data_IF_557754184557
#
_entry.id   IF_557754184557
#
_cell.length_a   1.000
_cell.length_b   1.000
_cell.length_c   1.000
_cell.angle_alpha   90.00
_cell.angle_beta   90.00
_cell.angle_gamma   90.00
#
_symmetry.space_group_name_H-M   'P 1'
#
loop_
_entity.id
_entity.type
_entity.pdbx_description
1 polymer ?
#
# COMPACT_ATOMS: atom_id res chain seq x y z
N UNK A 1 12.12 -2.80 24.62
CA UNK A 1 11.95 -1.81 23.62
C UNK A 1 11.09 -1.64 22.42
N UNK A 2 10.50 -0.75 22.32
CA UNK A 2 9.06 -0.68 20.73
C UNK A 2 10.12 -1.55 19.64
N UNK A 3 9.24 -2.07 18.68
CA UNK A 3 10.12 -2.22 17.41
C UNK A 3 10.27 -1.25 16.83
N UNK A 4 11.43 -0.67 15.99
CA UNK A 4 11.65 0.33 15.42
C UNK A 4 12.84 0.51 14.61
N UNK A 5 12.86 1.19 13.54
CA UNK A 5 14.08 1.15 12.37
C UNK A 5 15.37 1.90 13.59
N UNK A 6 16.08 1.37 13.31
CA UNK A 6 17.26 1.61 13.84
C UNK A 6 18.55 2.08 12.47
N UNK A 7 18.65 1.60 11.12
CA UNK A 7 19.42 2.40 10.51
C UNK A 7 18.50 2.42 9.01
N UNK A 8 19.04 3.51 8.24
CA UNK A 8 18.36 3.86 7.00
C UNK A 8 19.69 3.70 6.19
N UNK A 9 19.32 3.64 5.23
CA UNK A 9 20.39 3.13 4.12
C UNK A 9 20.13 3.15 2.72
N UNK A 10 20.37 3.86 1.75
CA UNK A 10 20.44 3.89 0.26
C UNK A 10 21.33 3.63 -0.66
N UNK A 11 21.30 3.01 -2.18
CA UNK A 11 22.98 3.40 -2.59
C UNK A 11 22.31 4.32 -4.17
N UNK A 12 22.85 5.04 -4.79
CA UNK A 12 22.34 5.78 -5.77
C UNK A 12 22.86 4.72 -6.94
N UNK A 13 23.19 3.92 -7.11
CA UNK A 13 23.22 3.18 -8.50
C UNK A 13 23.51 1.62 -8.05
N UNK A 14 23.61 0.64 -8.89
CA UNK A 14 23.46 -0.42 -8.79
C UNK A 14 24.82 -1.12 -8.18
N UNK A 15 25.73 -1.59 -7.52
CA UNK A 15 26.82 -1.98 -6.60
C UNK A 15 27.87 -1.34 -5.51
N UNK A 16 27.26 0.22 -5.84
CA UNK A 16 27.38 1.02 -4.76
C UNK A 16 27.60 1.00 -3.66
N UNK A 17 28.30 1.13 -2.47
CA UNK A 17 28.14 1.02 -1.10
C UNK A 17 27.42 1.90 -0.80
N UNK A 18 26.14 1.67 -0.09
CA UNK A 18 25.48 2.23 0.60
C UNK A 18 25.66 3.41 1.99
N UNK A 19 24.66 4.19 1.54
CA UNK A 19 24.84 5.30 2.47
C UNK A 19 23.87 5.75 3.46
N UNK A 20 24.54 5.79 5.05
CA UNK A 20 23.38 5.92 5.99
C UNK A 20 22.65 7.19 6.11
N UNK A 21 21.64 7.25 5.97
CA UNK A 21 20.75 8.31 6.44
C UNK A 21 20.08 8.43 7.90
N UNK A 22 19.49 9.79 8.36
CA UNK A 22 18.76 9.70 9.49
C UNK A 22 16.63 9.77 8.89
N UNK A 23 17.05 10.03 8.01
CA UNK A 23 15.73 10.11 7.36
C UNK A 23 15.46 9.81 6.06
N UNK A 24 14.55 9.60 5.10
CA UNK A 24 14.60 9.30 3.65
C UNK A 24 12.68 9.98 3.10
N UNK A 25 12.66 10.26 1.91
CA UNK A 25 11.38 10.30 1.45
C UNK A 25 10.98 9.25 0.74
N UNK A 26 9.93 8.18 1.16
CA UNK A 26 9.91 7.34 0.91
C UNK A 26 8.07 7.81 -0.48
N UNK A 27 7.85 7.27 -1.41
CA UNK A 27 6.66 6.93 -2.26
C UNK A 27 6.68 5.66 -2.83
N UNK A 28 4.96 6.32 -2.33
CA UNK A 28 4.04 4.79 -3.13
C UNK A 28 4.57 3.96 -4.52
N UNK A 29 4.37 2.44 -4.07
CA UNK A 29 4.72 1.83 -6.03
C UNK A 29 6.09 2.17 -6.41
N UNK A 30 6.73 3.24 -5.80
CA UNK A 30 8.79 3.24 -6.21
C UNK A 30 9.28 2.97 -5.68
N UNK A 31 9.32 3.32 -4.35
CA UNK A 31 10.73 3.01 -3.28
C UNK A 31 10.73 4.37 -2.50
N UNK A 32 12.29 4.13 -1.57
CA UNK A 32 12.80 5.48 -1.26
C UNK A 32 13.45 6.16 -1.97
N UNK A 33 13.53 7.52 -2.14
CA UNK A 33 14.11 8.82 -3.02
C UNK A 33 14.96 8.60 -2.67
N UNK A 34 16.19 8.72 -4.33
CA UNK A 34 17.35 8.42 -4.21
C UNK A 34 17.93 7.27 -4.39
N UNK A 35 17.00 6.10 -4.02
CA UNK A 35 17.43 4.91 -3.96
C UNK A 35 17.39 4.03 -5.66
N UNK A 36 18.78 3.33 -5.77
CA UNK A 36 18.26 2.81 -6.84
C UNK A 36 17.41 1.73 -7.33
N UNK A 37 16.57 1.43 -6.92
CA UNK A 37 15.11 0.48 -7.24
C UNK A 37 14.29 1.70 -7.45
N UNK A 38 14.26 2.79 -6.82
CA UNK A 38 13.47 4.07 -6.88
C UNK A 38 13.55 4.90 -8.75
N UNK A 39 15.06 4.11 -9.04
CA UNK A 39 15.28 4.53 -10.28
C UNK A 39 14.99 4.00 -11.39
N UNK A 40 14.90 2.57 -11.01
CA UNK A 40 14.49 1.31 -11.72
C UNK A 40 16.41 1.27 -12.16
N UNK A 41 17.11 1.23 -11.60
CA UNK A 41 18.13 0.67 -11.97
C UNK A 41 19.38 -0.38 -10.93
N UNK A 42 18.37 -0.69 -10.35
CA UNK A 42 18.55 -1.81 -9.73
C UNK A 42 19.15 -3.15 -10.47
N UNK A 43 19.57 -3.78 -9.38
CA UNK A 43 19.94 -5.24 -10.23
C UNK A 43 19.23 -6.06 -10.67
N UNK A 44 17.95 -6.48 -9.31
CA UNK A 44 16.73 -7.32 -10.51
C UNK A 44 15.58 -6.21 -10.52
N UNK A 45 15.22 -7.03 -12.13
CA UNK A 45 14.76 -6.27 -12.91
C UNK A 45 12.83 -7.06 -13.05
N UNK A 46 12.80 -8.19 -12.52
CA UNK A 46 11.25 -8.74 -12.60
C UNK A 46 10.36 -7.85 -11.62
N UNK A 47 9.35 -6.88 -12.37
CA UNK A 47 8.50 -6.18 -11.99
C UNK A 47 7.69 -7.36 -11.53
N UNK A 48 7.51 -8.41 -11.30
CA UNK A 48 6.24 -9.06 -10.53
C UNK A 48 7.17 -8.99 -8.94
N UNK A 49 8.30 -8.89 -8.70
CA UNK A 49 8.39 -8.24 -7.04
C UNK A 49 9.03 -7.09 -6.74
N UNK A 50 7.97 -6.78 -5.44
CA UNK A 50 8.43 -5.89 -4.55
C UNK A 50 9.65 -4.90 -4.66
N UNK A 51 9.82 -3.89 -4.86
CA UNK A 51 11.26 -3.38 -4.91
C UNK A 51 11.13 -1.90 -4.19
N UNK A 52 9.82 -1.40 -3.22
CA UNK A 52 9.50 -0.46 -2.45
C UNK A 52 10.65 -0.01 -1.51
N UNK A 53 10.71 -1.30 -0.91
CA UNK A 53 11.74 -0.69 0.27
C UNK A 53 12.41 -2.76 0.65
N UNK A 54 12.88 -2.72 1.39
CA UNK A 54 13.89 -3.64 2.10
C UNK A 54 14.39 -3.97 3.54
N UNK A 55 14.30 -4.64 4.21
CA UNK A 55 14.45 -4.82 5.94
C UNK A 55 15.02 -5.82 6.04
N UNK A 56 16.32 -5.86 6.91
CA UNK A 56 16.25 -6.86 7.63
C UNK A 56 16.82 -6.36 9.16
N UNK A 57 16.57 -7.43 9.97
CA UNK A 57 16.83 -7.42 11.61
C UNK A 57 18.52 -7.54 12.09
N UNK A 58 18.60 -5.94 12.69
CA UNK A 58 19.93 -5.81 13.00
C UNK A 58 20.47 -7.02 14.23
N UNK A 59 19.41 -7.55 15.08
CA UNK A 59 19.51 -8.77 15.75
C UNK A 59 20.17 -10.01 14.97
N UNK A 60 19.78 -10.53 13.57
CA UNK A 60 20.73 -10.84 12.45
C UNK A 60 21.93 -10.33 11.99
N UNK A 61 22.03 -9.21 12.13
CA UNK A 61 23.46 -8.51 11.39
C UNK A 61 24.46 -8.49 12.64
N UNK A 62 23.87 -8.67 14.05
CA UNK A 62 24.94 -9.09 14.87
C UNK A 62 25.20 -10.01 14.73
N UNK A 63 24.17 -11.39 15.14
CA UNK A 63 24.70 -13.01 14.46
C UNK A 63 26.12 -12.91 13.56
N UNK A 64 26.17 -12.27 12.35
CA UNK A 64 26.36 -12.64 11.33
C UNK A 64 28.02 -11.90 11.57
N UNK A 65 27.76 -10.04 12.54
CA UNK A 65 29.18 -9.58 13.05
C UNK A 65 30.05 -10.46 14.26
N UNK A 66 29.62 -11.30 14.85
CA UNK A 66 29.96 -12.05 15.93
C UNK A 66 30.62 -13.48 15.06
N UNK A 67 30.46 -14.01 13.91
CA UNK A 67 30.71 -15.16 12.73
C UNK A 67 31.38 -14.82 12.32
N UNK A 68 31.66 -13.51 11.43
CA UNK A 68 32.75 -13.00 10.47
C UNK A 68 33.33 -11.74 10.80
N UNK A 69 33.39 -11.11 12.19
CA UNK A 69 33.87 -10.24 12.81
C UNK A 69 33.26 -8.83 12.34
N UNK A 70 33.81 -7.84 12.88
CA UNK A 70 33.11 -6.60 12.72
C UNK A 70 32.77 -6.28 11.11
N UNK A 71 31.18 -5.86 10.93
CA UNK A 71 30.72 -5.82 9.80
C UNK A 71 30.14 -4.01 9.79
N UNK A 72 30.63 -3.49 8.28
CA UNK A 72 30.12 -2.10 7.98
C UNK A 72 28.70 -1.84 7.92
N UNK A 73 28.15 -0.78 8.56
CA UNK A 73 26.53 -0.41 8.45
C UNK A 73 26.59 -0.58 6.91
N UNK A 74 24.90 -0.76 6.33
CA UNK A 74 24.52 -1.15 5.44
C UNK A 74 25.35 -2.26 4.43
N UNK A 75 26.04 -2.97 4.80
CA UNK A 75 26.66 -4.42 4.26
C UNK A 75 25.99 -5.29 3.59
N UNK A 76 24.78 -5.38 4.38
CA UNK A 76 23.66 -6.31 4.05
C UNK A 76 22.37 -6.07 2.53
N UNK A 77 22.60 -4.58 2.14
CA UNK A 77 22.14 -3.72 0.98
C UNK A 77 20.38 -3.59 1.24
N UNK A 78 20.42 -3.80 2.48
CA UNK A 78 18.68 -3.52 2.80
C UNK A 78 19.21 -2.09 2.99
N UNK A 79 17.56 -1.38 2.73
CA UNK A 79 17.29 0.01 2.56
C UNK A 79 16.90 0.16 4.18
N UNK A 80 16.51 -0.75 5.18
CA UNK A 80 16.46 -0.34 6.74
C UNK A 80 16.75 -1.78 7.84
N UNK A 81 17.58 -1.31 8.72
CA UNK A 81 17.71 -2.34 10.06
C UNK A 81 16.64 -2.06 10.76
N UNK A 82 15.95 -2.92 11.19
CA UNK A 82 15.18 -3.32 12.38
C UNK A 82 15.21 -3.64 13.43
N UNK A 83 15.01 -3.05 14.83
CA UNK A 83 14.98 -3.84 15.94
C UNK A 83 13.65 -4.50 16.87
N UNK A 84 13.84 -5.30 17.41
CA UNK A 84 12.72 -5.51 18.18
C UNK A 84 11.21 -6.28 17.56
N UNK A 85 11.41 -6.45 16.31
CA UNK A 85 10.33 -6.86 14.88
C UNK A 85 11.10 -8.05 14.35
N UNK A 86 10.34 -9.54 14.12
CA UNK A 86 10.72 -10.25 13.46
C UNK A 86 10.36 -10.34 12.01
N UNK A 87 10.61 -9.98 11.22
CA UNK A 87 10.67 -9.74 9.90
C UNK A 87 9.86 -11.30 8.45
N UNK A 88 10.10 -12.53 9.18
CA UNK A 88 9.60 -13.23 8.55
C UNK A 88 7.82 -13.43 9.19
N UNK A 89 7.58 -12.53 10.61
CA UNK A 89 6.14 -12.71 10.72
C UNK A 89 5.50 -11.25 9.80
N UNK A 90 6.01 -10.26 9.23
CA UNK A 90 5.25 -9.50 8.32
C UNK A 90 5.07 -9.71 7.02
N UNK A 91 5.34 -11.26 6.46
CA UNK A 91 5.32 -11.81 5.38
C UNK A 91 3.65 -11.62 5.37
N UNK A 92 3.06 -10.95 4.44
CA UNK A 92 1.79 -10.87 3.42
C UNK A 92 0.99 -10.25 5.20
N UNK A 93 1.73 -9.18 5.67
CA UNK A 93 0.81 -8.50 6.37
C UNK A 93 1.38 -6.48 6.26
N UNK A 94 0.00 -6.06 6.41
CA UNK A 94 0.41 -4.68 6.85
C UNK A 94 1.11 -4.61 8.05
N UNK A 95 1.81 -3.33 7.95
CA UNK A 95 2.44 -2.55 9.03
C UNK A 95 2.78 -1.07 8.94
N UNK A 96 3.13 -0.05 9.86
CA UNK A 96 3.19 1.25 9.97
C UNK A 96 5.03 1.32 10.15
N UNK A 97 5.27 2.16 9.37
CA UNK A 97 6.73 2.25 9.50
C UNK A 97 6.77 3.93 10.20
N UNK A 98 6.76 4.27 10.99
CA UNK A 98 6.66 6.09 11.19
C UNK A 98 4.91 6.05 10.62
N UNK A 99 5.11 6.62 9.83
CA UNK A 99 3.50 7.16 8.95
C UNK A 99 3.60 6.86 7.60
N UNK A 100 4.40 5.41 7.22
CA UNK A 100 4.31 5.14 6.10
C UNK A 100 3.87 4.13 5.91
N UNK A 101 2.76 3.26 5.57
CA UNK A 101 2.03 2.33 5.43
C UNK A 101 2.91 1.07 4.49
N UNK A 102 3.10 0.21 4.72
CA UNK A 102 3.95 -0.82 3.96
C UNK A 102 3.17 -2.28 3.89
N UNK A 103 3.21 -3.09 2.92
CA UNK A 103 2.79 -4.57 3.14
C UNK A 103 3.80 -5.66 2.91
N UNK A 104 4.48 -6.23 3.92
CA UNK A 104 5.79 -7.25 3.30
C UNK A 104 5.06 -8.32 2.30
N UNK A 105 5.96 -8.58 1.58
CA UNK A 105 5.64 -9.29 0.40
C UNK A 105 6.18 -10.89 0.41
N UNK A 106 7.48 -10.62 0.46
CA UNK A 106 8.30 -12.05 0.61
C UNK A 106 9.79 -12.26 1.53
N UNK A 107 10.15 -12.85 1.82
CA UNK A 107 11.36 -13.07 2.92
C UNK A 107 12.49 -13.09 1.72
N UNK A 108 13.71 -12.19 1.94
CA UNK A 108 14.77 -12.36 1.10
C UNK A 108 15.70 -13.58 1.61
N UNK A 109 16.04 -13.76 0.19
CA UNK A 109 17.07 -15.23 -0.23
C UNK A 109 18.63 -14.76 -0.22
N UNK A 110 19.40 -14.49 0.76
CA UNK A 110 20.74 -14.11 -0.01
C UNK A 110 20.88 -14.40 -1.20
N UNK A 111 22.34 -13.47 -2.28
CA UNK A 111 22.32 -13.70 -3.78
C UNK A 111 23.78 -14.07 -4.15
N UNK A 112 24.60 -14.38 -4.60
CA UNK A 112 26.26 -14.52 -5.36
C UNK A 112 26.64 -13.14 -5.43
N UNK A 113 25.67 -12.20 -5.77
CA UNK A 113 26.21 -10.77 -6.08
C UNK A 113 26.16 -9.69 -4.54
N UNK A 114 25.44 -10.17 -3.44
CA UNK A 114 25.85 -9.88 -2.71
C UNK A 114 27.21 -10.17 -2.16
N UNK A 115 27.77 -11.33 -2.59
CA UNK A 115 28.97 -11.57 -1.62
C UNK A 115 30.21 -10.89 -2.50
N UNK A 116 29.72 -11.04 -3.50
CA UNK A 116 30.49 -10.18 -4.55
C UNK A 116 30.57 -8.23 -4.36
N UNK A 117 30.03 -7.96 -4.54
CA UNK A 117 29.94 -6.27 -3.96
C UNK A 117 30.31 -6.56 -2.06
N UNK A 118 29.93 -7.21 -1.40
CA UNK A 118 30.20 -6.91 0.18
C UNK A 118 31.84 -7.42 0.39
N UNK A 119 32.31 -8.00 -0.78
CA UNK A 119 33.44 -8.69 -0.38
C UNK A 119 33.39 -9.50 1.08
N UNK A 120 32.62 -10.30 1.33
CA UNK A 120 32.64 -11.12 2.66
C UNK A 120 31.70 -12.30 2.03
N UNK A 121 31.65 -13.62 3.01
CA UNK A 121 30.92 -14.68 2.82
C UNK A 121 29.54 -14.58 3.58
N UNK A 122 28.47 -13.58 3.34
CA UNK A 122 27.65 -13.75 3.79
C UNK A 122 26.21 -14.65 3.63
N UNK A 123 26.66 -15.41 2.45
CA UNK A 123 25.78 -15.98 1.88
C UNK A 123 25.16 -17.18 3.28
N UNK A 124 25.80 -18.17 3.61
CA UNK A 124 25.45 -18.81 4.83
C UNK A 124 25.19 -18.47 6.12
N UNK A 125 25.82 -17.62 6.71
CA UNK A 125 25.14 -16.84 7.51
C UNK A 125 24.08 -16.21 7.77
N UNK A 126 23.34 -15.68 6.31
CA UNK A 126 21.46 -14.66 5.90
C UNK A 126 21.44 -15.98 5.61
N UNK A 127 21.48 -17.31 5.59
CA UNK A 127 20.83 -18.21 4.99
C UNK A 127 19.37 -18.40 5.35
N UNK A 128 18.59 -17.86 4.76
CA UNK A 128 16.72 -17.92 5.68
C UNK A 128 16.78 -16.53 6.87
N UNK A 129 17.66 -15.73 6.54
CA UNK A 129 17.80 -14.84 7.20
C UNK A 129 17.93 -13.32 6.75
N UNK A 130 17.55 -13.62 5.54
CA UNK A 130 18.13 -12.36 4.21
C UNK A 130 17.55 -10.68 4.40
N UNK A 131 16.18 -11.19 5.84
CA UNK A 131 15.40 -9.15 5.44
C UNK A 131 14.02 -10.04 5.17
N UNK A 132 13.15 -8.41 5.02
CA UNK A 132 11.91 -8.81 3.85
C UNK A 132 11.89 -7.64 2.80
N UNK A 133 11.17 -7.95 1.85
CA UNK A 133 11.09 -7.09 0.79
C UNK A 133 9.57 -6.42 1.23
N UNK A 134 9.00 -5.52 0.91
CA UNK A 134 7.97 -4.62 0.90
C UNK A 134 7.70 -3.24 -0.15
N UNK A 135 6.28 -3.50 -0.31
CA UNK A 135 5.91 -2.86 -0.97
C UNK A 135 4.85 -1.49 -0.03
N UNK A 136 5.44 -0.16 -0.67
CA UNK A 136 4.90 0.64 0.06
C UNK A 136 3.30 1.29 -0.37
N UNK A 137 2.86 1.44 0.31
CA UNK A 137 1.06 1.43 0.18
C UNK A 137 0.69 3.01 0.29
N UNK A 138 1.80 3.83 0.86
CA UNK A 138 1.69 5.23 1.27
C UNK A 138 3.11 5.83 0.91
N UNK A 139 3.06 7.22 0.67
CA UNK A 139 3.79 8.05 0.59
C UNK A 139 4.01 8.87 1.69
N UNK A 140 5.59 9.23 2.21
CA UNK A 140 5.49 9.73 3.72
C UNK A 140 7.40 9.91 3.94
N UNK A 141 7.57 10.33 5.07
CA UNK A 141 8.71 10.16 5.67
C UNK A 141 9.10 9.69 6.58
N UNK A 142 10.37 8.71 6.52
CA UNK A 142 10.61 7.52 7.21
C UNK A 142 11.80 7.95 8.01
N UNK A 143 11.66 7.74 9.37
CA UNK A 143 13.43 8.52 9.96
C UNK A 143 14.01 7.41 10.94
N UNK A 144 14.88 7.15 11.42
CA UNK A 144 15.76 6.65 12.68
C UNK A 144 15.00 7.02 13.88
N UNK A 145 14.41 5.53 14.48
CA UNK A 145 13.46 5.97 15.96
C UNK A 145 11.94 5.18 15.11
N UNK A 146 11.81 5.61 14.17
CA UNK A 146 10.16 4.93 13.64
C UNK A 146 9.62 3.93 13.96
N UNK A 147 8.81 4.03 15.04
CA UNK A 147 8.07 2.53 15.35
C UNK A 147 7.53 1.84 14.03
N UNK A 148 7.51 0.43 14.60
CA UNK A 148 7.26 -0.21 13.58
C UNK A 148 5.63 -1.16 13.92
N UNK A 149 4.66 -1.05 13.28
CA UNK A 149 3.65 -2.04 14.34
C UNK A 149 2.86 -2.49 13.15
N UNK A 150 2.54 -3.78 13.20
CA UNK A 150 1.34 -4.63 12.31
C UNK A 150 -0.05 -3.71 13.02
N UNK A 151 -0.77 -4.27 12.11
CA UNK A 151 -2.29 -3.31 11.97
C UNK A 151 -2.93 -4.54 11.16
N UNK A 152 -4.23 -4.28 11.74
CA UNK A 152 -4.95 -4.80 11.00
C UNK A 152 -5.79 -4.33 9.79
N UNK A 153 -6.39 -5.13 8.82
CA UNK A 153 -7.05 -4.77 7.95
C UNK A 153 -8.49 -4.60 7.91
N UNK A 154 -9.38 -2.90 8.10
CA UNK A 154 -10.69 -3.29 8.14
C UNK A 154 -11.12 -3.59 6.43
N UNK A 155 -12.08 -4.57 6.49
CA UNK A 155 -12.68 -4.18 5.07
C UNK A 155 -13.27 -3.28 4.74
N UNK A 156 -13.66 -2.92 3.25
CA UNK A 156 -14.42 -1.93 2.80
C UNK A 156 -14.94 -2.47 1.55
N UNK A 157 -15.85 -1.63 1.07
CA UNK A 157 -16.99 -2.01 -0.59
C UNK A 157 -16.60 -0.90 -1.02
N UNK A 158 -16.38 -0.79 -2.20
CA UNK A 158 -16.89 0.92 -2.52
C UNK A 158 -17.27 0.08 -4.21
N UNK A 159 -18.72 0.83 -4.37
CA UNK A 159 -19.89 0.87 -5.37
C UNK A 159 -19.21 1.39 -6.56
N UNK A 160 -18.86 0.72 -7.75
CA UNK A 160 -18.98 1.64 -9.16
C UNK A 160 -19.87 1.57 -9.83
N UNK A 161 -20.54 2.39 -10.18
CA UNK A 161 -21.43 2.31 -11.62
C UNK A 161 -21.09 3.15 -12.19
N UNK A 162 -21.47 2.55 -13.46
CA UNK A 162 -21.14 2.89 -14.63
C UNK A 162 -22.20 3.72 -15.77
N UNK A 163 -22.46 4.85 -16.38
CA UNK A 163 -23.31 5.04 -16.91
C UNK A 163 -22.87 6.33 -18.39
N UNK A 164 -22.90 5.97 -19.55
CA UNK A 164 -22.75 7.00 -20.25
C UNK A 164 -21.15 7.19 -20.45
N UNK A 165 -20.06 6.68 -19.85
CA UNK A 165 -19.04 6.49 -19.69
C UNK A 165 -18.31 7.65 -18.33
N UNK A 166 -19.21 7.85 -17.45
CA UNK A 166 -19.54 8.31 -16.04
C UNK A 166 -19.60 7.50 -15.45
N UNK A 167 -18.49 7.62 -13.92
CA UNK A 167 -19.31 6.78 -12.87
C UNK A 167 -19.64 7.90 -11.89
N UNK A 168 -20.40 7.20 -11.03
CA UNK A 168 -21.39 7.71 -9.71
C UNK A 168 -20.07 8.26 -8.58
N UNK A 169 -19.96 9.47 -8.18
CA UNK A 169 -19.26 9.68 -7.16
C UNK A 169 -20.06 10.86 -6.09
N UNK A 170 -19.89 11.17 -5.12
CA UNK A 170 -20.44 11.74 -3.79
C UNK A 170 -19.57 12.31 -3.21
N UNK A 171 -19.93 13.72 -2.95
CA UNK A 171 -18.82 14.47 -1.41
C UNK A 171 -19.30 14.13 -0.40
N UNK A 172 -18.28 13.90 0.27
CA UNK A 172 -18.33 13.51 1.68
C UNK A 172 -18.21 14.40 2.31
N UNK A 173 -19.47 14.27 3.82
CA UNK A 173 -19.51 15.34 4.53
C UNK A 173 -18.92 14.70 6.17
N UNK A 174 -19.36 13.52 5.69
CA UNK A 174 -18.50 12.77 7.12
C UNK A 174 -17.31 12.94 8.02
N UNK A 175 -16.81 13.10 9.26
CA UNK A 175 -15.57 13.72 9.40
C UNK A 175 -14.90 12.82 8.96
N UNK A 176 -14.83 11.40 8.64
CA UNK A 176 -13.75 10.83 8.02
C UNK A 176 -13.64 10.81 6.60
N UNK A 177 -12.69 11.91 5.89
CA UNK A 177 -13.00 12.03 4.80
C UNK A 177 -13.59 13.13 4.36
N UNK A 178 -13.84 14.27 5.34
CA UNK A 178 -14.25 15.30 4.64
C UNK A 178 -14.06 16.28 3.55
N UNK A 179 -14.89 16.49 3.09
CA UNK A 179 -14.49 17.25 1.71
C UNK A 179 -13.86 16.38 0.53
N UNK A 180 -13.81 15.14 0.52
CA UNK A 180 -13.44 14.13 -0.42
C UNK A 180 -14.50 13.52 -1.05
N UNK A 181 -14.10 13.53 -2.09
CA UNK A 181 -15.64 12.29 -3.16
C UNK A 181 -15.04 10.77 -3.52
N UNK A 182 -15.86 10.42 -3.21
CA UNK A 182 -15.95 8.67 -2.97
C UNK A 182 -17.03 8.19 -3.87
N UNK A 183 -16.78 6.84 -4.15
CA UNK A 183 -17.75 5.80 -4.78
C UNK A 183 -19.12 5.53 -3.89
N UNK A 184 -20.53 5.56 -3.95
CA UNK A 184 -21.24 5.12 -2.94
C UNK A 184 -20.86 3.66 -2.43
N UNK A 185 -21.14 3.10 -1.05
CA UNK A 185 -19.87 2.15 -0.26
C UNK A 185 -20.03 2.12 1.43
N UNK A 186 -19.49 0.63 1.71
CA UNK A 186 -19.77 0.82 3.46
C UNK A 186 -18.81 -0.56 3.53
N UNK A 187 -18.76 -0.82 4.61
CA UNK A 187 -18.62 -2.08 5.61
C UNK A 187 -19.55 -2.92 5.07
N UNK A 188 -18.97 -4.07 5.03
CA UNK A 188 -19.81 -5.64 4.83
C UNK A 188 -19.66 -5.52 6.78
N UNK A 189 -21.40 -6.15 6.59
CA UNK A 189 -22.33 -6.96 7.68
C UNK A 189 -21.24 -8.25 8.38
N UNK A 190 -21.71 -9.01 9.92
CA UNK A 190 -21.03 -9.96 9.70
C UNK A 190 -21.59 -11.29 9.22
N UNK A 191 -20.99 -11.90 7.92
CA UNK A 191 -21.39 -12.51 7.38
C UNK A 191 -21.63 -12.66 5.84
N UNK A 192 -21.71 -11.26 5.66
CA UNK A 192 -22.59 -10.06 4.84
C UNK A 192 -21.73 -10.69 3.18
N UNK A 193 -21.87 -11.23 2.10
CA UNK A 193 -21.65 -10.96 1.02
C UNK A 193 -20.73 -9.89 0.81
N UNK A 194 -19.58 -9.49 0.15
CA UNK A 194 -19.22 -8.30 -0.92
C UNK A 194 -19.84 -7.66 -1.98
N UNK A 195 -20.93 -8.94 -2.19
CA UNK A 195 -21.62 -8.05 -3.59
C UNK A 195 -22.90 -7.79 -2.83
N UNK A 196 -23.51 -8.55 -1.70
CA UNK A 196 -24.75 -7.68 -1.01
C UNK A 196 -24.40 -6.70 -0.65
N UNK A 197 -23.03 -6.25 0.17
CA UNK A 197 -22.72 -5.44 0.71
C UNK A 197 -22.62 -4.42 -0.69
N UNK A 198 -22.00 -4.07 -1.50
CA UNK A 198 -22.92 -3.28 -2.85
C UNK A 198 -24.08 -3.15 -3.01
N UNK A 199 -24.69 -4.07 -2.88
CA UNK A 199 -25.85 -3.47 -3.56
C UNK A 199 -26.70 -3.03 -2.38
N UNK A 200 -26.59 -3.31 -1.23
CA UNK A 200 -27.12 -2.62 -0.65
C UNK A 200 -26.69 -1.34 -0.16
N UNK A 201 -25.84 -1.14 0.08
CA UNK A 201 -24.90 0.17 0.30
C UNK A 201 -25.09 1.16 -1.17
N UNK A 202 -25.67 0.57 -2.13
CA UNK A 202 -25.67 1.49 -3.39
C UNK A 202 -27.27 1.90 -3.71
N UNK A 203 -28.37 1.03 -2.76
CA UNK A 203 -29.48 1.67 -2.37
C UNK A 203 -29.84 2.47 -1.06
N UNK A 204 -29.23 2.33 -0.22
CA UNK A 204 -29.17 3.00 1.27
C UNK A 204 -28.70 3.98 1.07
N UNK A 205 -27.57 4.38 0.17
CA UNK A 205 -26.69 5.91 -0.08
C UNK A 205 -27.40 6.78 -0.91
N UNK A 206 -27.95 6.12 -2.34
CA UNK A 206 -27.82 6.39 -3.36
C UNK A 206 -29.57 6.35 -3.81
N UNK A 207 -30.67 5.43 -3.64
CA UNK A 207 -31.77 4.90 -3.63
C UNK A 207 -31.72 4.22 -5.38
N UNK A 208 -30.61 3.74 -5.80
CA UNK A 208 -30.53 3.43 -7.10
C UNK A 208 -30.59 1.80 -6.76
N UNK A 209 -31.04 0.63 -7.67
CA UNK A 209 -31.41 -0.74 -7.59
C UNK A 209 -30.07 -1.28 -8.22
N UNK A 210 -29.53 -2.15 -7.75
CA UNK A 210 -28.28 -2.59 -8.58
C UNK A 210 -28.56 -4.01 -8.57
N UNK A 211 -27.91 -4.81 -9.84
CA UNK A 211 -28.01 -5.95 -9.91
C UNK A 211 -26.35 -6.17 -10.82
N UNK A 212 -26.33 -7.70 -11.66
CA UNK A 212 -24.91 -7.93 -11.56
C UNK A 212 -23.85 -7.41 -11.19
N UNK A 213 -23.62 -7.78 -9.89
CA UNK A 213 -22.28 -7.30 -9.10
C UNK A 213 -21.13 -7.85 -9.73
N UNK A 214 -19.63 -7.12 -9.55
CA UNK A 214 -18.69 -7.96 -10.17
C UNK A 214 -17.51 -7.47 -9.41
N UNK A 215 -16.51 -7.83 -9.12
CA UNK A 215 -15.65 -7.29 -7.87
C UNK A 215 -14.37 -7.14 -9.38
N UNK A 216 -13.83 -5.76 -9.24
CA UNK A 216 -12.82 -5.07 -10.34
C UNK A 216 -11.93 -5.06 -10.11
N UNK A 217 -11.49 -4.88 -8.85
CA UNK A 217 -10.50 -4.26 -7.97
C UNK A 217 -10.23 -4.25 -6.60
N UNK A 218 -9.00 -4.02 -6.13
CA UNK A 218 -8.77 -3.81 -4.52
C UNK A 218 -7.82 -2.99 -4.09
N UNK A 219 -8.18 -2.28 -3.31
CA UNK A 219 -6.63 -1.68 -2.81
C UNK A 219 -6.54 -1.56 -1.34
N UNK A 220 -5.78 -1.19 -0.82
CA UNK A 220 -5.01 -0.96 0.50
C UNK A 220 -4.47 0.41 0.81
N UNK A 221 -5.58 0.91 1.64
CA UNK A 221 -5.11 2.15 2.18
C UNK A 221 -5.13 2.25 3.75
N UNK A 222 -4.46 3.57 4.35
CA UNK A 222 -3.96 4.00 5.45
C UNK A 222 -3.92 5.32 5.72
N UNK A 223 -4.79 5.81 6.81
CA UNK A 223 -4.86 6.68 7.41
C UNK A 223 -3.90 7.28 8.58
N UNK A 224 -2.97 7.84 8.50
CA UNK A 224 -1.70 7.79 9.59
C UNK A 224 -2.50 8.42 10.97
N UNK A 225 -3.47 9.59 11.41
CA UNK A 225 -3.97 10.26 11.94
C UNK A 225 -4.47 9.17 12.99
N UNK A 226 -5.61 8.36 12.50
CA UNK A 226 -6.52 7.23 12.98
C UNK A 226 -5.90 5.93 13.25
N UNK A 227 -4.35 5.74 12.38
CA UNK A 227 -3.57 4.66 12.68
C UNK A 227 -5.04 3.62 11.54
N UNK A 228 -6.16 3.30 10.93
CA UNK A 228 -6.73 3.24 10.23
C UNK A 228 -6.19 2.42 9.15
N UNK A 229 -6.48 1.37 8.82
CA UNK A 229 -6.63 0.67 7.28
C UNK A 229 -7.30 0.08 6.50
N UNK A 230 -7.83 0.85 5.74
CA UNK A 230 -8.98 -0.11 4.88
C UNK A 230 -7.95 -1.24 3.88
N UNK A 231 -8.66 -2.56 3.37
CA UNK A 231 -8.63 -3.04 2.51
C UNK A 231 -9.84 -2.98 1.67
N UNK A 232 -9.81 -2.43 0.67
CA UNK A 232 -11.29 -1.74 -0.02
C UNK A 232 -11.53 -2.41 -1.47
N UNK A 233 -12.50 -3.51 -1.82
CA UNK A 233 -12.96 -4.13 -2.64
C UNK A 233 -13.77 -2.98 -3.25
N UNK A 234 -13.83 -2.99 -5.04
CA UNK A 234 -14.35 -2.24 -5.86
C UNK A 234 -15.28 -3.37 -6.45
N UNK A 235 -16.60 -3.36 -5.99
CA UNK A 235 -17.65 -3.58 -7.13
C UNK A 235 -18.21 -2.83 -7.92
N UNK A 236 -18.07 -3.34 -9.13
CA UNK A 236 -18.77 -2.80 -9.61
C UNK A 236 -20.59 -3.04 -10.90
N UNK A 237 -21.57 -2.64 -10.15
CA UNK A 237 -22.77 -2.81 -10.22
C UNK A 237 -23.32 -2.11 -11.10
N UNK A 238 -24.52 -2.81 -12.19
CA UNK A 238 -25.17 -2.47 -13.11
C UNK A 238 -26.67 -2.08 -12.56
N UNK A 239 -26.70 -0.66 -12.63
CA UNK A 239 -27.76 0.20 -11.92
C UNK A 239 -28.85 0.25 -12.99
N UNK A 240 -30.20 0.43 -11.97
CA UNK A 240 -31.51 1.29 -12.79
C UNK A 240 -31.32 2.39 -13.24
N UNK A 241 -32.11 2.97 -13.76
CA UNK A 241 -32.13 4.46 -14.80
C UNK A 241 -32.86 5.54 -13.71
N UNK A 242 -32.70 4.74 -12.80
CA UNK A 242 -33.04 6.04 -11.64
C UNK A 242 -31.89 7.02 -11.50
N UNK A 243 -32.25 7.98 -10.60
CA UNK A 243 -31.66 9.42 -10.18
C UNK A 243 -31.30 9.23 -8.61
N UNK A 244 -29.96 8.99 -8.49
CA UNK A 244 -29.60 9.40 -7.30
C UNK A 244 -29.63 10.35 -6.30
N UNK A 245 -30.39 9.60 -5.43
CA UNK A 245 -30.40 10.91 -3.99
C UNK A 245 -29.62 10.96 -2.66
N UNK A 246 -28.54 12.01 -2.25
CA UNK A 246 -28.48 11.40 -0.60
C UNK A 246 -29.69 11.86 -0.14
N UNK A 247 -29.53 9.86 0.64
CA UNK A 247 -30.28 9.50 1.53
C UNK A 247 -30.27 9.83 2.86
N UNK A 248 -28.17 9.40 2.91
CA UNK A 248 -27.70 9.76 3.88
C UNK A 248 -27.03 11.39 4.15
N UNK A 249 -28.13 12.12 3.90
CA UNK A 249 -27.70 13.23 4.00
C UNK A 249 -26.70 14.56 5.03
N UNK A 250 -26.27 13.28 5.53
CA UNK A 250 -25.02 13.75 7.07
C UNK A 250 -23.80 13.52 6.87
N UNK A 251 -23.82 12.09 5.62
CA UNK A 251 -22.91 11.54 5.23
C UNK A 251 -22.49 11.85 3.71
N UNK A 252 -23.11 12.12 3.16
CA UNK A 252 -23.24 12.64 1.67
C UNK A 252 -23.86 13.70 1.03
N UNK A 253 -23.26 14.83 0.57
CA UNK A 253 -24.04 15.54 0.21
C UNK A 253 -24.70 15.81 -0.85
N UNK A 254 -24.11 15.11 -1.69
CA UNK A 254 -24.63 15.19 -3.56
C UNK A 254 -23.94 14.23 -4.48
N UNK A 255 -25.06 13.49 -5.05
CA UNK A 255 -23.99 12.57 -5.90
C UNK A 255 -24.09 13.39 -7.28
N UNK A 256 -22.79 12.89 -8.34
CA UNK A 256 -22.85 12.96 -9.51
C UNK A 256 -22.23 12.46 -10.39
N UNK A 257 -22.46 12.23 -11.88
CA UNK A 257 -21.76 11.60 -12.61
C UNK A 257 -20.46 12.39 -13.12
N UNK A 258 -19.36 11.52 -12.90
CA UNK A 258 -18.23 12.39 -13.58
C UNK A 258 -17.54 11.53 -14.16
N UNK A 259 -16.82 11.89 -15.38
CA UNK A 259 -16.11 11.38 -16.11
C UNK A 259 -14.49 11.05 -15.42
N UNK A 260 -13.73 9.59 -15.66
CA UNK A 260 -12.81 9.36 -14.14
C UNK A 260 -11.60 10.41 -14.45
N UNK A 261 -11.36 10.73 -15.98
CA UNK A 261 -10.17 11.85 -16.37
C UNK A 261 -10.88 13.45 -15.76
N UNK A 262 -11.79 13.55 -15.44
CA UNK A 262 -12.40 15.04 -14.65
C UNK A 262 -13.30 14.85 -13.31
N UNK A 263 -12.71 14.13 -12.39
CA UNK A 263 -13.58 13.67 -11.05
C UNK A 263 -12.73 14.67 -10.39
N UNK A 264 -13.66 15.24 -9.23
CA UNK A 264 -13.21 16.28 -8.31
C UNK A 264 -12.56 16.13 -7.57
N UNK A 265 -11.82 16.80 -7.35
CA UNK A 265 -10.66 16.50 -6.10
C UNK A 265 -10.71 17.11 -4.62
N UNK A 266 -10.70 16.62 -3.62
CA UNK A 266 -9.46 15.93 -3.65
C UNK A 266 -10.17 14.53 -3.16
N UNK A 267 -9.90 13.20 -4.03
CA UNK A 267 -10.55 12.12 -4.16
C UNK A 267 -10.47 11.19 -3.20
N UNK A 268 -11.38 10.52 -2.45
CA UNK A 268 -11.17 9.80 -1.02
C UNK A 268 -9.82 8.59 -1.41
N UNK A 269 -8.71 8.40 -0.27
CA UNK A 269 -8.00 7.77 -0.84
C UNK A 269 -7.73 6.18 -1.43
N UNK A 270 -9.13 5.53 -1.18
CA UNK A 270 -9.09 4.22 -1.57
C UNK A 270 -9.75 4.27 -3.08
N UNK A 271 -10.66 5.58 -3.64
CA UNK A 271 -10.70 6.29 -4.60
C UNK A 271 -9.61 6.66 -6.05
N UNK A 272 -9.25 7.66 -5.20
CA UNK A 272 -7.41 7.81 -5.68
C UNK A 272 -6.53 6.37 -5.82
N UNK A 273 -6.74 5.80 -5.07
CA UNK A 273 -5.58 4.24 -5.41
C UNK A 273 -6.19 3.69 -6.50
N UNK A 274 -7.59 3.39 -6.91
CA UNK A 274 -7.92 3.03 -7.95
C UNK A 274 -8.27 3.25 -9.31
N UNK A 275 -7.98 4.96 -9.23
CA UNK A 275 -7.88 5.45 -10.46
C UNK A 275 -6.25 5.58 -10.69
N UNK A 276 -5.24 5.52 -9.69
CA UNK A 276 -3.80 5.26 -10.00
C UNK A 276 -3.80 4.24 -10.45
N UNK A 277 -4.15 2.89 -10.39
CA UNK A 277 -3.95 1.75 -10.83
C UNK A 277 -4.70 1.22 -12.15
N UNK A 278 -5.14 2.37 -12.47
CA UNK A 278 -5.86 1.89 -13.98
C UNK A 278 -7.60 1.35 -14.00
N UNK A 279 -7.95 0.87 -12.77
CA UNK A 279 -9.19 0.16 -12.46
C UNK A 279 -10.18 0.69 -12.88
N UNK A 280 -10.33 2.01 -12.97
CA UNK A 280 -11.63 2.85 -13.46
C UNK A 280 -11.39 3.10 -15.16
N UNK A 281 -10.69 3.34 -15.48
CA UNK A 281 -10.27 3.87 -17.03
C UNK A 281 -10.38 2.50 -17.81
N UNK A 282 -9.94 1.25 -16.90
CA UNK A 282 -10.15 -0.17 -18.18
C UNK A 282 -11.66 -0.59 -18.28
N UNK A 283 -12.56 -0.05 -17.21
CA UNK A 283 -13.84 -0.58 -17.14
C UNK A 283 -14.74 1.06 -17.96
N UNK A 284 -13.99 1.89 -18.54
CA UNK A 284 -14.72 2.94 -19.35
C UNK A 284 -14.64 2.45 -20.82
N UNK A 285 -13.26 2.15 -21.43
CA UNK A 285 -12.51 2.01 -22.51
C UNK A 285 -13.31 0.62 -23.35
N UNK A 286 -14.26 0.02 -22.37
CA UNK A 286 -14.72 -1.65 -22.86
C UNK A 286 -15.70 -0.80 -24.29
N UNK A 287 -15.91 -0.63 -25.17
CA UNK A 287 -16.81 -0.35 -25.81
C UNK A 287 -18.02 -1.64 -25.83
N UNK A 288 -19.28 -1.77 -25.74
CA UNK A 288 -20.09 -3.28 -26.20
C UNK A 288 -19.88 -4.11 -27.28
#
# INVERSE_FOLDING_TARGET
MKPHVEHIHIASIAGQRMTSLREVQATRGRGLVGDRYAKGMGFWRDARVSRDITLIEGEVVETVSEALGPLEQGITRRNLTTRGVRLDGLVGRTFWIGDVLAKGTLACFPCQHLVEVAGRALLRPLARRGGLRADLLSSGQIRTGDTISVVAEQAGVGVVVIREDKVLIGQRISAHGFGTWSTPGGKPGAGESLYDCAIRELREETGLRGTSPRIIAETIDGFPQSRAVFATTFVQVDADGGVPCALEPHKTAAWLWGRVDELPTPLFAPVASLVASGGLQSLVAQPD
#
